data_IF_002091875765
#
_entry.id   IF_002091875765
#
_cell.length_a   1.000
_cell.length_b   1.000
_cell.length_c   1.000
_cell.angle_alpha   90.00
_cell.angle_beta   90.00
_cell.angle_gamma   90.00
#
_symmetry.space_group_name_H-M   'P 1'
#
loop_
_entity.id
_entity.type
_entity.pdbx_description
1 polymer ?
#
# COMPACT_ATOMS: atom_id res chain seq x y z
N UNK A 1 6.62 -1.93 -10.49
CA UNK A 1 5.78 -1.80 -11.10
C UNK A 1 5.35 -0.41 -11.12
N UNK A 2 5.00 0.77 -10.68
CA UNK A 2 4.82 2.21 -11.03
C UNK A 2 6.32 2.98 -11.02
N UNK A 3 6.68 2.93 -9.99
CA UNK A 3 8.37 3.46 -9.90
C UNK A 3 9.98 2.54 -10.53
N UNK A 4 9.54 1.26 -10.57
CA UNK A 4 10.41 0.46 -10.89
C UNK A 4 11.28 0.41 -9.85
N UNK A 5 11.79 -1.35 -10.37
CA UNK A 5 12.68 -1.67 -8.73
C UNK A 5 14.18 -0.86 -8.45
N UNK A 6 14.65 -0.47 -9.26
CA UNK A 6 15.42 0.57 -8.64
C UNK A 6 15.94 1.49 -8.19
N UNK A 7 14.40 2.40 -8.59
CA UNK A 7 14.16 3.35 -7.26
C UNK A 7 13.18 2.95 -6.03
N UNK A 8 12.76 1.69 -6.29
CA UNK A 8 12.17 1.30 -4.61
C UNK A 8 13.95 0.90 -3.68
N UNK A 9 14.82 0.65 -4.46
CA UNK A 9 16.01 0.13 -3.97
C UNK A 9 16.69 1.38 -3.13
N UNK A 10 16.67 2.61 -4.46
CA UNK A 10 17.09 3.82 -3.74
C UNK A 10 16.29 4.40 -2.38
N UNK A 11 14.67 4.33 -2.69
CA UNK A 11 13.86 4.47 -1.69
C UNK A 11 14.43 3.95 -0.24
N UNK A 12 14.47 2.54 -0.53
CA UNK A 12 14.77 1.61 1.10
C UNK A 12 16.17 2.45 1.33
N UNK A 13 17.66 2.75 0.42
CA UNK A 13 18.86 3.24 0.92
C UNK A 13 18.35 4.15 1.29
N UNK A 14 17.57 5.37 1.26
CA UNK A 14 16.91 6.88 1.78
C UNK A 14 16.69 6.13 3.08
N UNK A 15 15.62 5.41 3.18
CA UNK A 15 14.76 4.78 4.48
C UNK A 15 16.06 4.71 5.63
N UNK A 16 17.04 3.60 5.73
CA UNK A 16 18.10 3.41 5.73
C UNK A 16 19.33 4.36 6.55
N UNK A 17 19.25 5.61 5.41
CA UNK A 17 19.88 6.84 6.04
C UNK A 17 19.51 7.70 6.73
N UNK A 18 18.04 7.49 6.88
CA UNK A 18 17.11 8.15 8.05
C UNK A 18 16.66 7.20 9.38
N UNK A 19 17.52 6.31 9.45
CA UNK A 19 17.35 5.32 10.68
C UNK A 19 16.42 4.59 10.62
N UNK A 20 15.35 4.77 9.62
CA UNK A 20 14.37 3.72 9.31
C UNK A 20 14.50 2.07 8.97
N UNK A 21 13.36 1.52 8.87
CA UNK A 21 13.25 0.48 8.43
C UNK A 21 13.40 -0.32 6.79
N UNK A 22 14.00 -0.39 5.80
CA UNK A 22 13.95 -0.43 4.71
C UNK A 22 12.60 -2.20 4.52
N UNK A 23 12.80 -2.35 5.20
CA UNK A 23 11.70 -4.12 5.00
C UNK A 23 10.30 -3.41 5.52
N UNK A 24 10.03 -2.16 6.27
CA UNK A 24 8.72 -1.83 6.76
C UNK A 24 8.10 -0.86 5.12
N UNK A 25 6.97 -1.45 4.64
CA UNK A 25 6.52 -0.39 3.65
C UNK A 25 5.93 0.70 4.13
N UNK A 26 5.67 0.84 5.50
CA UNK A 26 5.09 2.23 6.12
C UNK A 26 6.19 3.37 6.12
N UNK A 27 7.36 2.77 6.21
CA UNK A 27 8.11 3.84 6.06
C UNK A 27 9.00 4.09 4.99
N UNK A 28 9.31 2.82 4.22
CA UNK A 28 9.48 3.45 2.84
C UNK A 28 8.79 4.46 1.88
N UNK A 29 7.27 4.15 1.90
CA UNK A 29 6.29 5.47 2.06
C UNK A 29 6.58 6.87 2.09
N UNK A 30 7.67 6.61 2.91
CA UNK A 30 7.64 8.29 3.62
C UNK A 30 9.02 8.79 2.80
N UNK A 31 9.77 7.71 2.50
CA UNK A 31 11.01 7.74 1.65
C UNK A 31 10.90 8.24 0.41
N UNK A 32 10.06 7.65 -0.55
CA UNK A 32 9.71 7.55 -1.96
C UNK A 32 9.78 8.97 -2.71
N UNK A 33 8.70 9.90 -1.89
CA UNK A 33 8.84 11.52 -2.31
C UNK A 33 9.93 11.59 -2.21
N UNK A 34 11.13 11.70 -1.22
CA UNK A 34 12.29 12.45 -1.16
C UNK A 34 13.48 12.26 -2.23
N UNK A 35 12.94 11.31 -3.51
CA UNK A 35 13.49 11.03 -4.41
C UNK A 35 13.26 11.76 -5.25
N UNK A 36 12.38 13.14 -5.11
CA UNK A 36 12.26 14.46 -5.97
C UNK A 36 13.21 15.67 -5.75
N UNK A 37 13.60 15.54 -4.20
CA UNK A 37 14.35 16.89 -4.02
C UNK A 37 16.07 16.37 -4.03
N UNK A 38 16.83 17.82 -4.54
CA UNK A 38 18.24 16.77 -5.14
C UNK A 38 18.68 16.43 -3.83
N UNK A 39 19.14 17.01 -2.63
CA UNK A 39 19.77 16.50 -1.39
C UNK A 39 19.52 15.25 -0.96
N UNK A 40 18.42 14.62 -1.37
CA UNK A 40 18.13 13.08 -1.58
C UNK A 40 18.45 12.10 -2.96
N UNK A 41 17.91 12.57 -4.35
CA UNK A 41 17.97 11.60 -4.94
C UNK A 41 19.68 11.64 -5.62
N UNK A 42 20.63 12.67 -5.56
CA UNK A 42 22.09 12.73 -5.88
C UNK A 42 22.89 11.78 -5.12
N UNK A 43 22.58 11.28 -3.84
CA UNK A 43 23.05 10.69 -2.76
C UNK A 43 22.57 8.65 -3.34
N UNK A 44 21.62 8.79 -4.45
CA UNK A 44 21.09 6.94 -4.64
C UNK A 44 21.94 7.17 -6.20
N UNK A 45 21.41 5.69 -6.61
CA UNK A 45 22.11 5.38 -7.79
C UNK A 45 21.70 6.11 -8.68
N UNK A 46 20.32 5.59 -8.98
CA UNK A 46 19.38 5.94 -10.35
C UNK A 46 18.77 7.29 -10.14
N UNK A 47 19.05 8.25 -9.02
CA UNK A 47 18.62 9.97 -9.14
C UNK A 47 17.02 10.01 -9.14
N UNK A 48 16.77 11.10 -9.58
CA UNK A 48 15.47 11.71 -9.53
C UNK A 48 14.01 10.47 -10.22
N UNK A 49 13.17 10.25 -9.06
CA UNK A 49 12.16 9.76 -9.34
C UNK A 49 10.97 10.25 -8.68
N UNK A 50 9.81 10.53 -9.55
CA UNK A 50 8.40 10.80 -9.03
C UNK A 50 7.56 9.71 -7.91
N UNK A 51 8.70 10.51 -6.54
CA UNK A 51 7.85 9.15 -5.47
C UNK A 51 7.02 9.37 -5.14
N UNK A 52 6.25 10.56 -5.43
CA UNK A 52 4.58 10.42 -5.22
C UNK A 52 3.50 9.86 -5.79
N UNK A 53 3.94 9.66 -7.45
CA UNK A 53 2.72 8.65 -7.98
C UNK A 53 2.82 7.33 -8.05
N UNK A 54 3.86 6.16 -7.14
CA UNK A 54 3.77 5.03 -6.56
C UNK A 54 3.06 4.95 -5.22
N UNK A 55 3.30 6.06 -4.81
CA UNK A 55 2.60 6.09 -3.09
C UNK A 55 0.99 6.39 -3.04
N UNK A 56 0.54 7.16 -3.96
CA UNK A 56 -0.60 6.79 -4.22
C UNK A 56 -1.10 6.11 -5.13
N UNK A 57 -0.25 5.38 -6.05
CA UNK A 57 -0.83 3.77 -6.80
C UNK A 57 -0.85 2.70 -5.53
N UNK A 58 -0.30 2.72 -4.83
CA UNK A 58 -0.24 1.71 -3.58
C UNK A 58 -1.71 1.92 -2.75
N UNK A 59 -2.03 3.00 -2.50
CA UNK A 59 -2.86 3.91 -1.19
C UNK A 59 -4.16 3.11 -1.95
N UNK A 60 -4.18 3.37 -3.06
CA UNK A 60 -5.51 3.07 -4.62
C UNK A 60 -5.70 1.79 -4.43
N UNK A 61 -4.76 0.91 -4.18
CA UNK A 61 -5.00 -0.65 -4.63
C UNK A 61 -5.09 -1.30 -3.24
N UNK A 62 -4.30 -0.51 -2.31
CA UNK A 62 -5.23 -0.99 -1.16
C UNK A 62 -6.70 -0.47 -0.51
N UNK A 63 -7.21 0.42 -1.17
CA UNK A 63 -8.66 1.07 -0.74
C UNK A 63 -9.57 0.13 -1.43
N UNK A 64 -8.92 0.07 -2.40
CA UNK A 64 -9.96 -0.83 -3.44
C UNK A 64 -10.22 -2.47 -3.08
N UNK A 65 -9.25 -2.95 -2.45
CA UNK A 65 -9.01 -4.31 -2.06
C UNK A 65 -9.75 -4.29 -0.41
N UNK A 66 -9.41 -3.36 0.58
CA UNK A 66 -10.25 -3.39 1.69
C UNK A 66 -11.86 -3.04 1.60
N UNK A 67 -12.16 -2.23 0.39
CA UNK A 67 -13.31 -1.69 -0.01
C UNK A 67 -14.13 -3.31 -0.56
N UNK A 68 -13.77 -4.20 -1.66
CA UNK A 68 -13.80 -5.39 -1.85
C UNK A 68 -13.77 -6.62 -0.94
N UNK A 69 -13.11 -6.41 0.02
CA UNK A 69 -13.41 -7.54 1.49
C UNK A 69 -13.99 -7.56 2.47
N UNK A 70 -14.53 -6.22 2.40
CA UNK A 70 -15.72 -5.79 3.32
C UNK A 70 -17.24 -5.71 2.38
N UNK A 71 -16.71 -5.57 1.67
CA UNK A 71 -18.36 -6.20 0.65
C UNK A 71 -18.37 -8.03 0.46
N UNK A 72 -17.68 -8.49 0.17
CA UNK A 72 -17.67 -9.81 0.63
C UNK A 72 -18.12 -10.54 1.94
N UNK A 73 -17.38 -9.76 3.10
CA UNK A 73 -17.57 -9.80 4.43
C UNK A 73 -19.04 -10.15 4.54
N UNK A 74 -19.63 -8.77 4.47
CA UNK A 74 -20.87 -8.34 4.58
C UNK A 74 -22.01 -9.50 3.67
N UNK A 75 -21.36 -9.74 2.14
CA UNK A 75 -22.31 -10.75 1.71
C UNK A 75 -22.60 -11.99 2.08
N UNK A 76 -21.16 -12.52 2.39
CA UNK A 76 -21.37 -13.74 3.45
C UNK A 76 -22.36 -13.59 4.87
N UNK A 77 -21.98 -12.73 5.50
CA UNK A 77 -22.93 -12.51 6.78
C UNK A 77 -24.40 -12.51 6.48
N UNK A 78 -24.48 -12.29 5.27
CA UNK A 78 -26.40 -11.68 4.91
C UNK A 78 -26.47 -13.19 4.19
N UNK A 79 -26.03 -13.84 3.51
CA UNK A 79 -26.27 -15.13 3.41
C UNK A 79 -26.43 -16.20 4.56
N UNK A 80 -25.48 -15.73 5.83
CA UNK A 80 -25.27 -16.91 6.58
C UNK A 80 -27.06 -16.50 7.13
N UNK A 81 -27.08 -15.21 7.93
CA UNK A 81 -28.21 -14.82 8.25
C UNK A 81 -29.75 -15.40 7.51
N UNK A 82 -29.56 -15.43 6.54
CA UNK A 82 -31.00 -15.78 5.60
C UNK A 82 -30.87 -17.18 5.50
N UNK A 83 -29.88 -17.98 5.45
CA UNK A 83 -30.11 -19.39 5.79
C UNK A 83 -30.69 -19.87 7.26
N UNK A 84 -29.85 -19.25 7.78
CA UNK A 84 -30.47 -19.36 9.12
C UNK A 84 -32.07 -18.99 9.79
N UNK A 85 -32.49 -18.29 9.17
CA UNK A 85 -34.10 -17.54 8.93
C UNK A 85 -35.11 -18.54 8.32
N UNK A 86 -34.57 -19.37 7.20
CA UNK A 86 -34.82 -20.22 6.57
C UNK A 86 -35.09 -21.35 7.07
N UNK A 87 -34.04 -22.20 8.11
CA UNK A 87 -34.42 -23.45 8.84
C UNK A 87 -34.46 -22.61 10.24
N UNK A 88 -35.30 -21.49 10.51
CA UNK A 88 -35.95 -21.30 11.40
C UNK A 88 -37.22 -21.27 11.50
N UNK A 89 -38.20 -21.64 11.16
CA UNK A 89 -39.81 -21.35 10.13
C UNK A 89 -40.42 -20.95 11.60
N UNK A 90 -40.48 -20.01 11.59
CA UNK A 90 -41.55 -19.21 12.67
C UNK A 90 -42.20 -20.32 13.66
N UNK A 91 -42.24 -20.41 14.91
CA UNK A 91 -43.04 -20.88 15.53
C UNK A 91 -44.26 -20.11 15.84
#
# INVERSE_FOLDING_TARGET
YNVGFNHLEDARIITQIRNGDPDKWSEVKESLPLLTKAVWHTRTRHGYARGYEPVQFVTRIRTYYEVLKKTDEGNRNRNTSDALRLRAPAL
#
